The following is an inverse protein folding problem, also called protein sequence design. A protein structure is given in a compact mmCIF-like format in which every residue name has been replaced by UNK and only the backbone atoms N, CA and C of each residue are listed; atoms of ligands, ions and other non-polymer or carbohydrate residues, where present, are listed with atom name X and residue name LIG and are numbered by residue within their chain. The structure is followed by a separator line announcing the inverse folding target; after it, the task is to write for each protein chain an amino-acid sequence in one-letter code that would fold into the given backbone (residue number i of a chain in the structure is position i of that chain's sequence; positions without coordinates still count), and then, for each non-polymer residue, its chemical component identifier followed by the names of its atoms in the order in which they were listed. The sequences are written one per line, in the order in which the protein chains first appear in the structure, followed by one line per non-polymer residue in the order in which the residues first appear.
data_IF_334888754294
#
_entry.id   IF_334888754294
#
_cell.length_a   1.000
_cell.length_b   1.000
_cell.length_c   1.000
_cell.angle_alpha   90.00
_cell.angle_beta   90.00
_cell.angle_gamma   90.00
#
_symmetry.space_group_name_H-M   'P 1'
#
loop_
_entity.id
_entity.type
_entity.pdbx_description
1 polymer ?
#
# COMPACT_ATOMS: atom_id res chain seq x y z
N UNK A 1 26.66 -5.85 -24.19
CA UNK A 1 25.68 -6.74 -25.07
C UNK A 1 24.52 -6.05 -23.15
N UNK A 2 23.86 -4.74 -23.52
CA UNK A 2 22.85 -4.29 -23.41
C UNK A 2 22.07 -5.04 -22.98
N UNK A 3 21.80 -5.55 -21.54
CA UNK A 3 20.23 -6.12 -20.79
C UNK A 3 19.42 -5.18 -21.56
N UNK A 4 17.65 -6.30 -22.05
CA UNK A 4 16.38 -5.72 -22.27
C UNK A 4 16.27 -4.73 -21.00
N UNK A 5 15.34 -3.55 -21.59
CA UNK A 5 14.73 -2.66 -20.20
C UNK A 5 13.86 -3.67 -19.07
N UNK A 6 13.77 -3.35 -18.23
CA UNK A 6 12.86 -4.43 -17.25
C UNK A 6 11.37 -4.06 -17.33
N UNK A 7 10.57 -5.01 -17.30
CA UNK A 7 9.30 -5.40 -18.04
C UNK A 7 8.54 -4.48 -17.51
N UNK A 8 7.19 -3.79 -17.20
CA UNK A 8 6.39 -2.63 -17.02
C UNK A 8 5.69 -2.77 -15.59
N UNK A 9 5.94 -2.24 -14.34
CA UNK A 9 5.42 -2.56 -13.19
C UNK A 9 4.39 -3.06 -13.19
N UNK A 10 3.78 -3.92 -12.79
CA UNK A 10 2.42 -4.70 -12.63
C UNK A 10 1.69 -4.08 -11.04
N UNK A 11 0.71 -3.71 -10.95
CA UNK A 11 0.47 -2.98 -9.69
C UNK A 11 -0.72 -4.41 -8.89
N UNK A 12 0.11 -4.71 -8.28
CA UNK A 12 -0.01 -6.31 -7.33
C UNK A 12 -0.75 -5.95 -5.77
N UNK A 13 -1.38 -6.54 -5.15
CA UNK A 13 -0.95 -6.94 -3.36
C UNK A 13 0.17 -7.10 -3.16
N UNK A 14 1.30 -7.85 -3.59
CA UNK A 14 2.47 -8.03 -3.07
C UNK A 14 3.30 -6.94 -3.29
N UNK A 15 2.92 -5.99 -4.12
CA UNK A 15 3.76 -5.18 -4.59
C UNK A 15 3.41 -3.93 -3.73
N UNK A 16 1.67 -3.44 -3.14
CA UNK A 16 1.17 -2.71 -2.45
C UNK A 16 1.81 -2.89 -0.69
N UNK A 17 2.10 -4.46 -0.69
CA UNK A 17 2.85 -4.23 0.86
C UNK A 17 4.33 -4.58 0.95
N UNK A 18 5.22 -4.33 -0.41
CA UNK A 18 6.05 -4.67 -0.55
C UNK A 18 6.85 -3.56 0.24
N UNK A 19 8.20 -3.74 1.49
CA UNK A 19 8.85 -3.00 1.84
C UNK A 19 9.94 -2.30 0.56
N UNK A 20 10.00 -3.17 -0.35
CA UNK A 20 10.69 -2.29 -2.07
C UNK A 20 10.14 -1.75 -2.63
N UNK A 21 8.97 -1.44 -2.35
CA UNK A 21 8.45 -0.69 -3.00
C UNK A 21 8.08 1.08 -3.27
N UNK A 22 8.59 1.86 -3.34
CA UNK A 22 8.73 3.47 -3.19
C UNK A 22 7.59 4.03 -3.31
N UNK A 23 7.76 5.52 -2.32
CA UNK A 23 6.66 6.32 -1.94
C UNK A 23 6.00 6.80 -2.74
N UNK A 24 6.39 6.59 -3.94
CA UNK A 24 5.87 7.37 -5.21
C UNK A 24 4.90 6.61 -6.01
N UNK A 25 5.17 4.56 -5.76
CA UNK A 25 4.45 4.00 -6.20
C UNK A 25 2.90 3.73 -5.04
N UNK A 26 3.52 3.92 -3.79
CA UNK A 26 2.50 4.00 -3.14
C UNK A 26 1.51 5.11 -3.11
N UNK A 27 1.73 6.27 -3.22
CA UNK A 27 0.74 7.25 -3.52
C UNK A 27 0.14 7.00 -4.97
N UNK A 28 0.82 6.74 -6.07
CA UNK A 28 0.00 6.40 -6.74
C UNK A 28 -0.82 5.40 -6.76
N UNK A 29 -1.01 3.75 -6.33
CA UNK A 29 -1.84 3.23 -5.49
C UNK A 29 -3.11 3.71 -5.17
N UNK A 30 -2.85 4.25 -3.65
CA UNK A 30 -3.16 5.29 -3.01
C UNK A 30 -4.59 6.00 -3.67
N UNK A 31 -3.96 6.53 -4.79
CA UNK A 31 -4.85 7.56 -5.63
C UNK A 31 -5.30 7.24 -7.00
N UNK A 32 -5.21 6.16 -7.53
CA UNK A 32 -5.88 5.20 -8.49
C UNK A 32 -5.82 3.78 -8.67
N UNK A 33 -5.58 3.23 -7.76
CA UNK A 33 -6.16 1.54 -7.74
C UNK A 33 -6.62 1.75 -6.04
N UNK A 34 -8.37 2.06 -6.23
CA UNK A 34 -8.95 1.83 -5.16
C UNK A 34 -8.96 0.07 -4.03
N UNK A 35 -8.88 -0.72 -5.06
CA UNK A 35 -8.71 -2.13 -5.09
C UNK A 35 -7.53 -2.86 -3.82
N UNK A 36 -6.76 -2.12 -4.46
CA UNK A 36 -5.28 -2.23 -3.63
C UNK A 36 -5.11 -1.26 -1.98
N UNK A 37 -5.59 -0.64 -2.00
CA UNK A 37 -5.77 0.56 -0.82
C UNK A 37 -5.42 -0.08 0.50
N UNK A 38 -6.30 -1.26 0.93
CA UNK A 38 -6.41 -2.17 1.71
C UNK A 38 -4.85 -3.07 2.36
N UNK A 39 -4.14 -2.86 1.36
CA UNK A 39 -2.86 -3.69 1.41
C UNK A 39 -2.16 -2.66 1.69
N UNK A 40 -1.97 -1.47 1.65
CA UNK A 40 -0.79 -0.12 1.84
C UNK A 40 -0.91 -0.25 3.78
N UNK A 41 -2.04 -0.53 3.86
CA UNK A 41 -2.11 -0.49 5.59
C UNK A 41 -1.11 -1.49 5.86
N UNK A 42 -0.98 -2.69 5.06
CA UNK A 42 0.28 -3.91 5.45
C UNK A 42 1.49 -3.52 5.17
N UNK A 43 1.81 -2.12 4.25
CA UNK A 43 3.18 -1.57 4.20
C UNK A 43 4.31 -1.55 5.03
N UNK A 44 5.58 -1.98 5.29
CA UNK A 44 5.98 -1.11 6.24
C UNK A 44 6.76 0.32 5.93
N UNK A 45 6.57 0.78 4.49
CA UNK A 45 6.87 2.12 4.10
C UNK A 45 5.81 3.04 4.41
N UNK A 46 4.83 2.50 4.67
CA UNK A 46 3.62 3.10 4.45
C UNK A 46 3.79 4.39 6.03
N UNK A 47 4.17 5.89 5.95
CA UNK A 47 4.08 6.59 6.68
C UNK A 47 2.20 6.59 7.19
N UNK A 48 2.30 7.86 8.02
CA UNK A 48 1.43 7.94 8.97
C UNK A 48 0.47 9.19 7.45
N UNK A 49 0.94 9.70 6.79
CA UNK A 49 0.28 10.25 5.74
C UNK A 49 -0.55 9.90 5.05
N UNK A 50 0.25 8.51 4.53
CA UNK A 50 -0.52 7.92 3.66
C UNK A 50 -1.33 7.56 3.96
N UNK A 51 -1.79 6.42 5.15
CA UNK A 51 -2.06 5.73 5.91
C UNK A 51 -3.65 6.47 6.59
N UNK A 52 -3.31 8.11 6.54
CA UNK A 52 -4.38 9.07 6.98
C UNK A 52 -4.97 9.27 5.71
N UNK A 53 -4.69 9.17 4.65
CA UNK A 53 -5.32 9.69 3.16
C UNK A 53 -6.28 8.24 3.05
N UNK A 54 -5.55 7.16 3.11
CA UNK A 54 -5.83 5.70 2.46
C UNK A 54 -7.37 5.64 3.88
N UNK A 55 -7.38 6.11 4.84
CA UNK A 55 -8.13 6.44 5.92
C UNK A 55 -9.85 6.87 5.08
N UNK A 56 -9.42 8.15 5.20
CA UNK A 56 -10.37 9.11 4.46
C UNK A 56 -10.86 8.65 3.17
N UNK A 57 -9.90 8.51 2.06
CA UNK A 57 -10.37 7.76 0.93
C UNK A 57 -11.30 6.63 0.23
N UNK A 58 -10.85 5.44 1.54
CA UNK A 58 -11.64 4.67 1.77
C UNK A 58 -11.01 3.47 1.05
N UNK A 59 -11.89 2.15 0.08
CA UNK A 59 -11.83 1.29 -0.64
C UNK A 59 -12.44 0.02 0.04
N UNK A 60 -12.37 -1.04 -0.72
CA UNK A 60 -12.44 -2.36 -0.37
C UNK A 60 -12.07 -2.55 0.48
N UNK A 61 -12.29 -3.13 1.69
CA UNK A 61 -11.32 -4.03 2.92
C UNK A 61 -10.49 -3.09 3.89
N UNK A 62 -10.31 -1.82 2.84
CA UNK A 62 -9.62 -0.62 3.96
C UNK A 62 -9.89 -0.03 5.48
N UNK A 63 -11.46 -0.40 5.71
CA UNK A 63 -11.55 -0.09 7.09
C UNK A 63 -11.15 -1.41 8.13
N UNK A 64 -11.33 -2.43 7.30
CA UNK A 64 -10.85 -3.86 8.56
C UNK A 64 -9.45 -4.29 8.29
N UNK A 65 -8.88 -3.64 7.48
CA UNK A 65 -7.52 -3.38 7.26
C UNK A 65 -7.25 -3.14 8.23
N UNK A 66 -7.28 -1.39 8.45
CA UNK A 66 -6.57 -0.67 9.53
C UNK A 66 -7.14 -0.78 11.02
N UNK A 67 -8.44 -1.95 11.52
CA UNK A 67 -8.91 -2.33 12.34
C UNK A 67 -7.75 -3.45 13.05
N UNK A 68 -7.35 -4.24 11.95
CA UNK A 68 -6.18 -5.30 12.20
C UNK A 68 -5.04 -4.81 12.79
N UNK A 69 -4.79 -3.70 11.73
CA UNK A 69 -3.09 -2.82 11.71
C UNK A 69 -3.44 -2.56 13.87
N UNK A 70 -4.60 -2.10 14.33
CA UNK A 70 -4.76 -1.27 15.39
C UNK A 70 -4.48 -2.29 16.36
N UNK A 71 -5.40 -2.75 16.23
CA UNK A 71 -5.43 -4.30 17.33
C UNK A 71 -3.76 -4.45 17.14
N UNK A 72 -3.26 -4.91 16.44
CA UNK A 72 -2.01 -5.56 16.13
C UNK A 72 -0.77 -4.72 17.69
N UNK A 73 -1.28 -3.36 17.15
CA UNK A 73 -0.14 -2.66 17.73
C UNK A 73 -0.49 -2.05 19.51
N UNK A 74 -2.20 -2.31 19.52
CA UNK A 74 -2.41 -2.62 21.13
C UNK A 74 -1.57 -3.78 21.97
N UNK A 75 -1.40 -4.84 21.23
CA UNK A 75 -1.14 -6.13 21.47
C UNK A 75 0.43 -6.80 21.59
N UNK A 76 1.28 -4.96 21.34
CA UNK A 76 3.00 -4.80 21.73
C UNK A 76 3.47 -4.60 22.91
#
# INVERSE_FOLDING_TARGET
MTAPPEPPLVLTPAVACSPDTGEDVLWHIAQHVPELRRWLVANPKAGAALLEYVSQAGGPGVRHSLEILLESLEQE
#
